data_IF_792866649384
#
_entry.id   IF_792866649384
#
_cell.length_a   1.000
_cell.length_b   1.000
_cell.length_c   1.000
_cell.angle_alpha   90.00
_cell.angle_beta   90.00
_cell.angle_gamma   90.00
#
_symmetry.space_group_name_H-M   'P 1'
#
loop_
_entity.id
_entity.type
_entity.pdbx_description
1 polymer ?
#
# COMPACT_ATOMS: atom_id res chain seq x y z
N UNK A 1 -15.06 -7.08 11.78
CA UNK A 1 -13.80 -7.22 11.93
C UNK A 1 -13.37 -8.04 10.37
N UNK A 2 -12.28 -7.50 9.77
CA UNK A 2 -11.76 -7.95 8.52
C UNK A 2 -10.94 -9.11 8.92
N UNK A 3 -11.47 -10.57 9.16
CA UNK A 3 -10.75 -11.47 9.01
C UNK A 3 -9.03 -11.15 8.17
N UNK A 4 -7.92 -12.10 9.55
CA UNK A 4 -6.45 -12.34 8.07
C UNK A 4 -7.08 -12.29 6.86
N UNK A 5 -7.83 -13.43 6.59
CA UNK A 5 -7.86 -13.77 5.33
C UNK A 5 -7.77 -12.72 4.24
N UNK A 6 -8.58 -11.79 4.40
CA UNK A 6 -8.78 -10.42 3.50
C UNK A 6 -7.50 -9.70 3.31
N UNK A 7 -6.86 -9.86 4.54
CA UNK A 7 -5.08 -8.84 4.47
C UNK A 7 -4.07 -9.87 3.16
N UNK A 8 -4.22 -10.72 2.86
CA UNK A 8 -3.26 -11.44 2.09
C UNK A 8 -3.62 -11.89 0.79
N UNK A 9 -5.08 -11.47 0.40
CA UNK A 9 -5.91 -11.27 -0.71
C UNK A 9 -5.49 -10.66 -1.31
N UNK A 10 -5.16 -10.69 -3.00
CA UNK A 10 -4.43 -9.78 -3.94
C UNK A 10 -3.27 -9.13 -4.01
N UNK A 11 -2.56 -9.82 -3.50
CA UNK A 11 -1.40 -9.50 -3.26
C UNK A 11 -1.07 -9.81 -4.38
N UNK A 12 -0.11 -9.21 -5.43
CA UNK A 12 0.98 -9.10 -7.22
C UNK A 12 1.87 -9.15 -6.77
N UNK A 13 2.55 -10.29 -7.71
CA UNK A 13 3.96 -10.55 -7.65
C UNK A 13 4.50 -10.64 -9.02
N UNK A 14 5.71 -10.22 -8.96
CA UNK A 14 5.96 -9.87 -10.69
C UNK A 14 7.11 -10.88 -10.53
N UNK A 15 7.67 -11.92 -11.76
CA UNK A 15 9.11 -12.40 -11.98
C UNK A 15 9.84 -11.67 -12.96
N UNK A 16 11.16 -11.60 -12.25
CA UNK A 16 12.07 -11.17 -13.09
C UNK A 16 13.12 -11.46 -13.74
N UNK A 17 13.75 -11.94 -14.73
CA UNK A 17 14.97 -12.07 -15.22
C UNK A 17 15.78 -10.91 -14.54
N UNK A 18 16.93 -11.71 -13.45
CA UNK A 18 18.16 -10.97 -13.01
C UNK A 18 19.77 -10.06 -13.66
N UNK A 19 19.55 -11.67 -14.72
CA UNK A 19 20.72 -11.52 -15.63
C UNK A 19 20.15 -12.18 -17.05
N UNK A 20 21.19 -11.02 -17.70
CA UNK A 20 20.78 -11.67 -19.12
C UNK A 20 21.43 -13.48 -19.25
N UNK A 21 19.44 -13.53 -20.52
CA UNK A 21 20.19 -15.31 -20.64
C UNK A 21 20.16 -15.15 -21.69
N UNK A 22 21.47 -16.03 -21.98
CA UNK A 22 22.41 -15.87 -23.13
C UNK A 22 22.55 -17.54 -23.70
N UNK A 23 22.12 -17.61 -25.22
CA UNK A 23 22.32 -18.85 -25.71
C UNK A 23 23.47 -18.80 -27.25
N UNK A 24 24.06 -19.37 -26.93
CA UNK A 24 25.55 -18.73 -27.88
C UNK A 24 25.54 -17.74 -27.25
N UNK A 25 25.51 -16.65 -28.36
CA UNK A 25 26.22 -15.21 -28.54
C UNK A 25 24.95 -14.68 -28.44
N UNK A 26 23.97 -14.70 -28.68
CA UNK A 26 22.73 -14.56 -28.34
C UNK A 26 22.38 -14.50 -26.97
N UNK A 27 21.81 -12.82 -26.86
CA UNK A 27 20.67 -11.96 -25.40
C UNK A 27 19.42 -12.86 -26.17
N UNK A 28 18.68 -13.93 -25.25
CA UNK A 28 17.39 -14.71 -25.09
C UNK A 28 16.43 -13.44 -24.73
N UNK A 29 16.58 -13.45 -23.50
CA UNK A 29 16.01 -12.47 -22.51
C UNK A 29 17.07 -11.66 -21.95
N UNK A 30 16.67 -10.19 -21.77
CA UNK A 30 16.92 -9.19 -20.92
C UNK A 30 16.83 -9.03 -19.28
N UNK A 31 17.97 -8.83 -18.81
CA UNK A 31 18.02 -8.32 -17.06
C UNK A 31 17.14 -7.78 -17.30
N UNK A 32 16.11 -7.94 -16.37
CA UNK A 32 14.95 -6.58 -15.11
C UNK A 32 13.40 -6.79 -16.75
N UNK A 33 13.55 -7.98 -17.48
CA UNK A 33 12.50 -8.17 -18.01
C UNK A 33 11.50 -9.11 -17.57
N UNK A 34 10.03 -8.82 -17.20
CA UNK A 34 8.83 -9.09 -16.41
C UNK A 34 8.38 -10.48 -17.07
N UNK A 35 8.83 -11.53 -16.69
CA UNK A 35 7.98 -13.13 -17.04
C UNK A 35 7.03 -12.81 -16.90
N UNK A 36 6.56 -13.01 -15.50
CA UNK A 36 4.61 -12.86 -15.81
C UNK A 36 4.64 -12.41 -14.34
N UNK A 37 3.13 -12.82 -13.77
CA UNK A 37 3.08 -12.09 -12.48
C UNK A 37 1.93 -13.12 -11.82
N UNK A 38 2.07 -13.46 -10.53
CA UNK A 38 0.84 -14.25 -9.85
C UNK A 38 0.39 -13.40 -8.98
N UNK A 39 -0.94 -13.85 -8.80
CA UNK A 39 -1.74 -12.97 -7.57
C UNK A 39 -1.46 -14.45 -6.24
N UNK A 40 -1.61 -13.49 -5.48
CA UNK A 40 -1.70 -14.61 -3.85
C UNK A 40 -3.19 -15.11 -3.87
N UNK A 41 -3.61 -16.68 -3.52
CA UNK A 41 -4.53 -17.01 -2.96
C UNK A 41 -5.23 -17.13 -1.67
N UNK A 42 -6.39 -17.22 -1.30
CA UNK A 42 -6.59 -17.09 0.11
C UNK A 42 -5.89 -17.99 0.91
N UNK A 43 -4.68 -18.58 0.70
CA UNK A 43 -3.87 -18.94 1.59
C UNK A 43 -2.47 -18.07 1.92
N UNK A 44 -2.43 -17.08 1.38
CA UNK A 44 -1.73 -16.35 1.05
C UNK A 44 -0.60 -16.52 0.22
N UNK A 45 -0.60 -17.51 -0.48
CA UNK A 45 0.47 -18.01 -1.28
C UNK A 45 0.22 -17.67 -2.82
N UNK A 46 1.50 -17.02 -3.56
CA UNK A 46 1.53 -16.92 -5.03
C UNK A 46 2.36 -18.34 -5.54
N UNK A 47 1.85 -18.72 -6.64
CA UNK A 47 2.52 -19.76 -7.54
C UNK A 47 2.74 -19.43 -8.93
N UNK A 48 4.10 -19.28 -9.44
CA UNK A 48 4.81 -19.14 -10.75
C UNK A 48 4.58 -20.73 -11.35
N UNK A 49 3.63 -20.67 -12.37
CA UNK A 49 3.71 -21.54 -13.48
C UNK A 49 4.41 -21.53 -15.02
N UNK A 50 5.89 -21.33 -15.17
CA UNK A 50 6.14 -20.72 -16.35
C UNK A 50 7.25 -22.10 -17.07
N UNK A 51 7.43 -22.28 -18.11
CA UNK A 51 8.57 -23.07 -18.55
C UNK A 51 9.85 -22.12 -18.72
N UNK A 52 11.06 -21.94 -17.76
CA UNK A 52 11.86 -21.36 -17.38
C UNK A 52 13.15 -21.80 -18.21
N UNK A 53 13.67 -21.03 -18.72
CA UNK A 53 15.21 -21.09 -18.99
C UNK A 53 16.21 -21.12 -17.49
N UNK A 54 17.13 -21.97 -17.24
CA UNK A 54 17.89 -22.21 -16.54
C UNK A 54 18.74 -20.32 -16.26
N UNK A 55 18.80 -19.89 -14.98
CA UNK A 55 19.54 -18.14 -14.67
C UNK A 55 18.78 -17.84 -13.79
N UNK A 56 19.11 -16.88 -13.20
CA UNK A 56 18.47 -15.73 -12.31
C UNK A 56 17.55 -14.84 -12.52
N UNK A 57 16.35 -15.08 -11.25
CA UNK A 57 15.30 -14.37 -11.45
C UNK A 57 15.18 -13.39 -9.99
N UNK A 58 14.46 -12.70 -10.09
CA UNK A 58 14.00 -12.07 -8.88
C UNK A 58 12.00 -12.05 -8.81
N UNK A 59 11.59 -11.26 -7.27
CA UNK A 59 10.46 -11.61 -7.04
C UNK A 59 9.93 -10.39 -6.47
N UNK A 60 9.11 -9.80 -6.92
CA UNK A 60 9.10 -8.52 -6.41
C UNK A 60 7.14 -8.31 -6.09
N UNK A 61 6.76 -7.53 -4.89
CA UNK A 61 5.41 -7.36 -5.05
C UNK A 61 5.08 -6.17 -6.42
N UNK A 62 4.61 -6.55 -6.67
CA UNK A 62 3.71 -5.18 -7.71
C UNK A 62 2.47 -4.45 -7.12
N UNK A 63 1.70 -5.13 -6.70
CA UNK A 63 0.34 -4.78 -5.97
C UNK A 63 0.01 -5.09 -4.12
N UNK A 64 0.23 -4.80 -3.60
CA UNK A 64 -0.11 -5.00 -1.73
C UNK A 64 -1.56 -4.88 -1.91
N UNK A 65 -1.85 -5.77 -1.01
CA UNK A 65 -3.45 -5.58 -0.39
C UNK A 65 -3.98 -4.10 -0.30
N UNK A 66 -5.25 -3.89 -0.34
CA UNK A 66 -5.96 -2.46 0.22
C UNK A 66 -5.75 -2.50 1.33
N UNK A 67 -5.40 -1.12 1.46
CA UNK A 67 -4.65 -0.87 2.55
C UNK A 67 -3.50 -1.11 3.25
N UNK A 68 -2.44 -1.54 2.19
CA UNK A 68 -1.25 -1.54 2.58
C UNK A 68 -0.65 -0.77 1.41
N UNK A 69 0.70 -0.48 2.28
CA UNK A 69 2.19 0.02 0.61
C UNK A 69 2.49 -0.70 0.49
N UNK A 70 2.93 -1.03 -0.72
CA UNK A 70 3.81 -2.82 -1.24
C UNK A 70 5.15 -2.50 -0.89
N UNK A 71 5.56 -3.69 -0.48
CA UNK A 71 7.10 -3.87 -0.25
C UNK A 71 7.95 -3.28 -1.24
N UNK A 72 8.90 -3.15 -1.11
CA UNK A 72 10.20 -2.84 -1.85
C UNK A 72 11.32 -3.97 -1.63
N UNK A 73 10.81 -5.09 -0.79
CA UNK A 73 11.58 -6.25 -0.87
C UNK A 73 11.78 -7.45 -2.35
N UNK A 74 12.98 -7.62 -2.19
CA UNK A 74 13.34 -8.78 -3.65
C UNK A 74 13.54 -9.72 -3.12
N UNK A 75 12.91 -10.84 -3.46
CA UNK A 75 13.33 -12.06 -3.60
C UNK A 75 13.99 -12.60 -4.83
N UNK A 76 15.28 -12.88 -4.81
CA UNK A 76 16.54 -14.00 -5.39
C UNK A 76 15.77 -15.39 -5.80
N UNK A 77 15.71 -15.55 -6.87
CA UNK A 77 15.35 -16.94 -7.03
C UNK A 77 16.24 -17.56 -8.18
N UNK A 78 17.10 -18.80 -8.29
CA UNK A 78 17.49 -19.26 -9.20
C UNK A 78 17.79 -20.53 -9.40
N UNK A 79 17.19 -20.48 -11.07
CA UNK A 79 17.20 -22.06 -11.36
C UNK A 79 17.91 -22.52 -12.71
N UNK A 80 18.92 -23.94 -11.60
CA UNK A 80 19.91 -24.30 -11.87
C UNK A 80 19.17 -26.22 -12.47
N UNK A 81 20.07 -26.70 -13.08
CA UNK A 81 19.79 -28.12 -13.20
C UNK A 81 19.98 -28.89 -12.21
N UNK A 82 18.60 -29.76 -11.71
CA UNK A 82 18.69 -30.40 -10.79
C UNK A 82 18.19 -31.87 -10.80
N UNK A 83 18.45 -32.06 -12.11
CA UNK A 83 17.95 -33.65 -13.15
C UNK A 83 16.44 -33.79 -13.11
N UNK A 84 15.57 -32.66 -12.70
CA UNK A 84 14.26 -32.90 -13.16
C UNK A 84 13.63 -31.48 -12.97
N UNK A 85 13.02 -31.40 -14.52
CA UNK A 85 12.02 -30.62 -14.68
C UNK A 85 11.23 -30.11 -13.77
N UNK A 86 11.16 -28.82 -13.33
CA UNK A 86 10.61 -28.13 -12.11
C UNK A 86 9.11 -27.24 -13.19
N UNK A 87 8.03 -27.37 -13.02
CA UNK A 87 7.35 -26.39 -13.39
C UNK A 87 6.81 -25.46 -12.77
N UNK A 88 6.80 -25.67 -11.60
CA UNK A 88 6.18 -24.38 -10.72
C UNK A 88 7.32 -24.06 -9.64
N UNK A 89 7.04 -23.26 -9.28
CA UNK A 89 8.28 -22.53 -8.27
C UNK A 89 7.20 -22.25 -7.46
N UNK A 90 7.31 -22.44 -6.11
CA UNK A 90 6.67 -21.45 -5.43
C UNK A 90 7.26 -20.91 -4.11
N UNK A 91 6.79 -19.77 -3.93
CA UNK A 91 7.29 -18.92 -3.14
C UNK A 91 6.63 -18.73 -1.89
N UNK A 92 7.53 -18.77 -0.97
CA UNK A 92 7.24 -19.37 0.45
C UNK A 92 7.68 -18.15 1.48
N UNK A 93 8.79 -17.05 1.04
CA UNK A 93 9.02 -16.11 1.59
C UNK A 93 7.83 -14.93 1.63
N UNK A 94 7.60 -14.56 3.28
CA UNK A 94 7.13 -13.39 3.56
C UNK A 94 7.53 -12.00 3.12
N UNK A 95 6.61 -11.32 2.45
CA UNK A 95 6.52 -9.94 2.29
C UNK A 95 6.04 -8.84 2.85
N UNK A 96 6.42 -8.39 4.09
CA UNK A 96 6.20 -7.80 4.98
C UNK A 96 5.56 -6.75 3.95
N UNK A 97 4.21 -6.20 4.37
CA UNK A 97 3.19 -4.87 3.93
C UNK A 97 3.40 -4.00 5.49
N UNK A 98 3.11 -2.41 4.91
CA UNK A 98 3.12 -1.20 6.35
C UNK A 98 1.57 -1.08 5.36
N UNK A 99 0.47 -0.94 6.22
CA UNK A 99 -0.72 -0.39 6.58
C UNK A 99 -0.39 1.08 5.77
N UNK A 100 -1.15 1.97 5.74
CA UNK A 100 -1.35 3.44 5.40
C UNK A 100 -1.44 4.13 6.58
N UNK A 101 -0.55 5.17 6.52
CA UNK A 101 -1.00 6.08 7.92
C UNK A 101 -1.66 7.18 7.09
N UNK A 102 -2.32 7.83 7.75
CA UNK A 102 -2.76 9.56 7.25
C UNK A 102 -3.20 10.16 9.26
N UNK A 103 -1.82 11.21 8.98
CA UNK A 103 -2.23 11.81 10.47
C UNK A 103 -3.16 13.09 10.16
N UNK A 104 -3.65 13.68 11.07
CA UNK A 104 -4.63 15.06 10.87
C UNK A 104 -4.89 15.90 12.35
N UNK A 105 -4.22 16.85 12.19
CA UNK A 105 -4.55 17.72 12.99
C UNK A 105 -5.10 19.05 12.42
N UNK A 106 -6.11 19.26 13.69
CA UNK A 106 -6.39 21.11 13.28
C UNK A 106 -5.65 21.95 14.11
N UNK A 107 -5.56 23.32 13.20
CA UNK A 107 -4.54 24.00 13.15
C UNK A 107 -5.66 25.64 12.98
N UNK A 108 -5.17 26.74 13.85
CA UNK A 108 -5.54 27.49 13.82
C UNK A 108 -4.94 28.15 12.27
N UNK A 109 -5.81 28.70 10.94
CA UNK A 109 -5.06 29.17 9.85
C UNK A 109 -4.02 30.48 10.15
N UNK A 110 -4.14 31.28 11.02
CA UNK A 110 -3.63 32.55 11.28
C UNK A 110 -1.95 32.20 11.83
N UNK A 111 -2.44 31.58 12.77
CA UNK A 111 -0.98 31.19 13.85
C UNK A 111 -0.44 30.10 13.70
N UNK A 112 -1.23 28.53 12.96
CA UNK A 112 -0.53 27.03 12.99
C UNK A 112 -0.56 26.98 14.24
N UNK A 113 -1.59 27.30 15.19
CA UNK A 113 -1.60 26.81 16.65
C UNK A 113 -2.78 25.32 16.45
N UNK A 114 -2.29 24.53 16.60
CA UNK A 114 -3.23 23.39 17.31
C UNK A 114 -4.28 23.47 18.37
N UNK A 115 -5.86 23.05 17.90
CA UNK A 115 -7.28 23.36 18.33
C UNK A 115 -7.68 22.29 18.65
N UNK A 116 -8.01 21.90 20.06
CA UNK A 116 -8.82 21.05 20.37
C UNK A 116 -10.78 21.29 20.43
N UNK A 117 -11.09 20.35 20.21
CA UNK A 117 -12.56 20.72 20.52
C UNK A 117 -13.26 20.37 19.25
N UNK A 118 -12.66 20.80 18.01
CA UNK A 118 -13.66 20.35 17.09
C UNK A 118 -13.95 18.47 16.70
N UNK A 119 -14.82 18.37 16.27
CA UNK A 119 -15.09 16.92 16.17
C UNK A 119 -15.63 16.86 14.26
N UNK A 120 -14.12 16.26 13.94
CA UNK A 120 -13.86 15.70 12.72
C UNK A 120 -14.62 14.21 12.07
N UNK A 121 -14.76 13.72 10.77
CA UNK A 121 -15.18 13.27 10.13
C UNK A 121 -14.24 12.89 8.90
N UNK A 122 -13.68 11.39 8.56
CA UNK A 122 -13.39 11.22 7.26
C UNK A 122 -14.55 10.06 6.37
N UNK A 123 -14.83 10.65 5.32
CA UNK A 123 -15.63 9.86 4.39
C UNK A 123 -15.18 9.29 2.83
N UNK A 124 -15.58 8.63 2.77
CA UNK A 124 -15.30 7.49 1.82
C UNK A 124 -15.82 8.16 0.27
N UNK A 125 -15.36 7.56 -1.09
CA UNK A 125 -16.28 8.23 -1.88
C UNK A 125 -18.03 7.84 -2.08
N UNK A 126 -18.20 7.15 -1.48
CA UNK A 126 -19.68 6.81 -1.67
C UNK A 126 -20.20 7.88 -0.06
N UNK A 127 -19.37 9.12 0.59
CA UNK A 127 -20.17 9.27 1.60
C UNK A 127 -20.76 8.93 2.87
N UNK A 128 -19.86 7.31 3.37
CA UNK A 128 -19.87 6.62 4.13
C UNK A 128 -18.86 7.07 5.13
N UNK A 129 -18.63 6.72 6.75
CA UNK A 129 -18.10 7.69 7.45
C UNK A 129 -17.30 6.51 7.43
N UNK A 130 -15.86 6.48 7.47
CA UNK A 130 -14.77 5.88 7.74
C UNK A 130 -14.10 5.83 9.36
N UNK A 131 -14.15 7.29 9.49
CA UNK A 131 -13.56 7.78 11.15
C UNK A 131 -13.88 9.01 11.81
N UNK A 132 -14.26 8.94 12.88
CA UNK A 132 -14.85 10.48 13.70
C UNK A 132 -14.30 10.19 15.00
N UNK A 133 -14.12 11.53 15.13
CA UNK A 133 -12.88 12.15 16.39
C UNK A 133 -13.17 13.61 16.89
N UNK A 134 -12.65 13.79 17.92
CA UNK A 134 -12.45 15.19 18.47
C UNK A 134 -11.22 15.56 18.67
N UNK A 135 -10.73 16.05 17.81
CA UNK A 135 -9.24 17.22 17.85
C UNK A 135 -8.78 17.63 19.61
N UNK A 136 -7.82 17.13 19.69
CA UNK A 136 -6.84 17.26 21.04
C UNK A 136 -5.70 18.03 20.37
N UNK A 137 -5.16 19.11 20.76
CA UNK A 137 -4.14 20.37 21.08
C UNK A 137 -2.57 19.00 21.44
N UNK A 138 -1.79 19.29 20.44
CA UNK A 138 -0.93 18.42 20.89
C UNK A 138 -0.97 16.63 20.58
N UNK A 139 -2.01 16.33 19.80
CA UNK A 139 -2.20 14.79 19.92
C UNK A 139 -3.04 15.11 18.06
N UNK A 140 -2.28 14.63 17.28
CA UNK A 140 -2.41 14.21 16.01
C UNK A 140 -3.20 12.87 15.87
N UNK A 141 -4.37 12.84 14.66
CA UNK A 141 -5.03 11.82 14.98
C UNK A 141 -4.93 11.19 14.14
N UNK A 142 -4.34 9.62 13.73
CA UNK A 142 -4.17 8.63 12.79
C UNK A 142 -4.74 7.65 12.45
N UNK A 143 -5.37 7.69 11.02
CA UNK A 143 -6.47 6.89 10.19
C UNK A 143 -5.27 5.86 9.64
N UNK A 144 -5.43 4.97 9.87
CA UNK A 144 -4.87 3.37 9.49
C UNK A 144 -5.52 2.72 8.38
N UNK A 145 -5.06 2.01 7.40
CA UNK A 145 -5.59 1.36 6.43
C UNK A 145 -6.28 1.76 5.21
N UNK A 146 -6.26 3.01 5.08
CA UNK A 146 -7.42 3.83 4.00
C UNK A 146 -6.40 3.14 2.82
N UNK A 147 -7.37 2.90 1.63
CA UNK A 147 -6.80 2.62 0.15
C UNK A 147 -6.07 3.52 -0.61
N UNK A 148 -4.92 3.04 -1.22
CA UNK A 148 -4.21 3.73 -1.66
C UNK A 148 -4.52 4.15 -3.46
N UNK A 149 -4.68 5.20 -3.68
CA UNK A 149 -5.44 5.78 -4.58
C UNK A 149 -7.04 6.72 -4.92
N UNK A 150 -7.28 6.06 -3.64
CA UNK A 150 -9.02 6.10 -3.46
C UNK A 150 -9.17 7.81 -2.69
N UNK A 151 -10.01 8.65 -3.34
CA UNK A 151 -10.30 9.60 -2.23
C UNK A 151 -11.22 9.79 -1.52
N UNK A 152 -11.09 10.42 -0.66
CA UNK A 152 -11.79 10.30 0.56
C UNK A 152 -11.95 12.19 0.69
N UNK A 153 -12.84 12.11 1.97
CA UNK A 153 -13.53 13.98 2.72
C UNK A 153 -13.12 13.91 4.03
N UNK A 154 -12.41 14.98 4.40
CA UNK A 154 -12.33 15.33 5.42
C UNK A 154 -13.18 16.39 5.56
N UNK A 155 -14.39 16.13 6.66
CA UNK A 155 -15.42 17.30 7.34
C UNK A 155 -15.02 17.33 8.74
N UNK A 156 -15.11 18.76 8.89
CA UNK A 156 -15.64 19.12 10.52
C UNK A 156 -16.90 19.46 10.49
N UNK A 157 -17.38 18.74 11.13
CA UNK A 157 -18.87 18.87 11.85
C UNK A 157 -19.49 19.96 13.21
N UNK A 158 -18.50 20.13 13.62
CA UNK A 158 -18.54 21.04 15.23
C UNK A 158 -17.28 21.54 15.00
N UNK A 159 -17.07 23.63 14.61
CA UNK A 159 -16.01 24.13 14.98
C UNK A 159 -15.50 24.14 16.71
N UNK A 160 -14.27 24.16 16.72
CA UNK A 160 -13.64 24.97 18.18
C UNK A 160 -14.44 25.65 18.46
N UNK A 161 -14.57 26.28 19.75
CA UNK A 161 -15.12 27.17 20.52
C UNK A 161 -14.53 28.55 20.07
N UNK A 162 -15.42 29.63 19.63
CA UNK A 162 -15.13 30.45 18.60
C UNK A 162 -14.21 30.37 17.35
N UNK A 163 -14.47 29.60 16.58
CA UNK A 163 -14.11 29.49 15.70
C UNK A 163 -15.13 29.20 14.22
N UNK A 164 -14.81 29.49 13.12
CA UNK A 164 -15.66 29.30 11.91
C UNK A 164 -15.38 27.70 11.82
N UNK A 165 -16.23 27.13 11.47
CA UNK A 165 -16.51 25.93 10.44
C UNK A 165 -15.45 26.23 9.39
N UNK A 166 -14.39 24.68 9.34
CA UNK A 166 -13.99 24.84 8.27
C UNK A 166 -14.40 24.12 6.93
N UNK A 167 -13.92 24.33 5.68
CA UNK A 167 -14.32 23.75 4.83
C UNK A 167 -14.32 22.56 4.48
N UNK A 168 -14.76 21.42 3.93
CA UNK A 168 -14.25 20.52 3.48
C UNK A 168 -12.98 20.27 2.66
N UNK A 169 -12.25 19.31 2.92
CA UNK A 169 -11.33 19.22 1.94
C UNK A 169 -10.77 18.01 1.61
N UNK A 170 -10.97 17.28 0.27
CA UNK A 170 -10.43 16.14 -0.20
C UNK A 170 -9.27 15.53 -0.07
N UNK A 171 -9.00 14.29 0.16
CA UNK A 171 -7.48 13.71 0.18
C UNK A 171 -7.56 12.21 -0.55
N UNK A 172 -6.16 12.34 -1.50
CA UNK A 172 -6.16 11.29 -1.98
C UNK A 172 -5.25 10.65 -1.30
N UNK A 173 -5.25 9.05 -1.12
CA UNK A 173 -4.35 8.93 -0.35
C UNK A 173 -3.15 7.80 -1.32
N UNK A 174 -2.08 8.47 -0.86
CA UNK A 174 -0.75 7.80 -1.69
C UNK A 174 -0.14 6.55 -1.47
N UNK A 175 0.77 5.94 -1.80
CA UNK A 175 1.49 4.97 -2.00
C UNK A 175 2.63 4.80 -1.00
N UNK A 176 2.60 5.43 -0.09
CA UNK A 176 3.88 6.39 1.25
C UNK A 176 2.50 5.61 2.69
N UNK A 177 4.18 5.11 3.14
CA UNK A 177 3.89 4.46 4.58
C UNK A 177 2.87 5.69 5.66
N UNK A 178 3.36 7.47 5.24
CA UNK A 178 3.07 8.10 6.06
C UNK A 178 2.49 9.69 5.55
N UNK A 179 0.99 9.67 5.75
CA UNK A 179 0.86 11.02 5.19
C UNK A 179 0.57 12.05 6.15
N UNK A 180 0.76 13.21 6.33
CA UNK A 180 0.22 14.03 7.74
C UNK A 180 -0.77 15.46 6.63
N UNK A 181 -1.72 15.56 7.16
CA UNK A 181 -2.95 16.41 7.08
C UNK A 181 -2.89 17.98 7.84
N UNK A 182 -2.96 19.00 7.87
CA UNK A 182 -4.10 20.10 8.29
C UNK A 182 -5.20 20.35 8.30
N UNK A 183 -5.95 20.78 8.65
CA UNK A 183 -7.48 21.42 8.60
C UNK A 183 -7.33 22.76 9.45
N UNK A 184 -6.95 23.75 8.23
CA UNK A 184 -6.85 24.92 8.63
C UNK A 184 -8.34 25.71 8.99
N UNK A 185 -8.51 26.56 10.39
CA UNK A 185 -9.87 27.01 10.47
C UNK A 185 -9.75 28.89 11.05
N UNK A 186 -10.31 29.73 10.96
CA UNK A 186 -10.42 31.08 11.20
C UNK A 186 -11.36 31.16 12.32
#
# INVERSE_FOLDING_TARGET
SRGLGDVYKRQVFGLYVKEDIQVGNQTLVKADTLIGKAETGEDGKATFSFDLPFGKYYVKELEAPAGYVSSEQVLDVEFSYQGQEIDVVEITSEFLNQPTKVSITKVDVTTGVELSGATLMVLDKNGEMVDSWKSVKGEAHVIRGLKVGETYTLREETAPYGYLRAEEVSFTVKAVSYTHLTLPTT
#
